data_IF_374406049818
#
_entry.id   IF_374406049818
#
_cell.length_a   1.000
_cell.length_b   1.000
_cell.length_c   1.000
_cell.angle_alpha   90.00
_cell.angle_beta   90.00
_cell.angle_gamma   90.00
#
_symmetry.space_group_name_H-M   'P 1'
#
loop_
_entity.id
_entity.type
_entity.pdbx_description
1 polymer ?
#
# COMPACT_ATOMS: atom_id res chain seq x y z
N UNK A 1 4.90 -31.11 -74.76
CA UNK A 1 4.97 -31.21 -73.23
C UNK A 1 4.32 -30.55 -72.48
N UNK A 2 2.97 -30.59 -72.93
CA UNK A 2 2.14 -29.62 -72.06
C UNK A 2 1.60 -30.14 -70.80
N UNK A 3 2.24 -30.19 -69.40
CA UNK A 3 2.00 -30.08 -68.09
C UNK A 3 1.57 -29.15 -67.33
N UNK A 4 0.61 -28.46 -66.99
CA UNK A 4 0.56 -28.52 -65.66
C UNK A 4 1.54 -27.46 -64.84
N UNK A 5 1.02 -26.04 -65.03
CA UNK A 5 1.63 -24.69 -63.86
C UNK A 5 0.10 -24.11 -63.87
N UNK A 6 -1.07 -24.40 -64.08
CA UNK A 6 -2.00 -23.76 -63.68
C UNK A 6 -1.59 -23.11 -62.09
N UNK A 7 -0.82 -22.88 -61.64
CA UNK A 7 -0.71 -22.18 -60.26
C UNK A 7 -1.58 -21.26 -59.85
N UNK A 8 -2.40 -21.66 -59.07
CA UNK A 8 -3.86 -21.27 -58.67
C UNK A 8 -3.64 -20.12 -57.54
N UNK A 9 -3.36 -18.81 -58.43
CA UNK A 9 -3.36 -17.65 -57.94
C UNK A 9 -4.35 -17.46 -56.98
N UNK A 10 -4.74 -17.96 -55.60
CA UNK A 10 -5.57 -17.72 -54.90
C UNK A 10 -5.70 -16.09 -54.50
N UNK A 11 -6.89 -15.70 -55.23
CA UNK A 11 -6.99 -14.33 -54.64
C UNK A 11 -6.92 -14.01 -53.72
N UNK A 12 -6.11 -14.02 -52.76
CA UNK A 12 -6.08 -13.34 -51.40
C UNK A 12 -6.99 -11.85 -51.17
N UNK A 13 -8.15 -12.52 -51.12
CA UNK A 13 -9.35 -11.50 -50.48
C UNK A 13 -8.59 -10.19 -49.69
N UNK A 14 -8.22 -9.47 -49.61
CA UNK A 14 -8.57 -8.01 -49.09
C UNK A 14 -9.13 -7.92 -47.90
N UNK A 15 -9.09 -7.04 -46.69
CA UNK A 15 -10.34 -6.48 -45.79
C UNK A 15 -10.63 -5.25 -46.86
N UNK A 16 -11.91 -4.80 -46.81
CA UNK A 16 -12.62 -3.72 -47.09
C UNK A 16 -12.20 -2.48 -45.75
N UNK A 17 -12.13 -1.37 -46.39
CA UNK A 17 -11.74 -0.08 -45.76
C UNK A 17 -12.93 0.19 -44.89
N UNK A 18 -14.35 -0.34 -45.25
CA UNK A 18 -15.37 -0.28 -44.21
C UNK A 18 -15.87 -1.62 -43.31
N UNK A 19 -14.95 -2.51 -43.45
CA UNK A 19 -14.53 -3.86 -42.89
C UNK A 19 -13.81 -2.99 -41.02
N UNK A 20 -12.39 -2.64 -41.51
CA UNK A 20 -11.31 -1.71 -40.91
C UNK A 20 -11.90 -0.71 -39.74
N UNK A 21 -13.38 0.13 -40.49
CA UNK A 21 -13.46 1.52 -40.00
C UNK A 21 -15.09 1.23 -39.04
N UNK A 22 -15.45 -0.04 -39.15
CA UNK A 22 -16.40 -0.74 -38.40
C UNK A 22 -15.45 -1.05 -37.09
N UNK A 23 -14.94 -1.71 -37.50
CA UNK A 23 -14.34 -2.70 -36.23
C UNK A 23 -13.21 -1.88 -35.15
N UNK A 24 -12.24 -0.73 -35.64
CA UNK A 24 -12.12 0.11 -34.39
C UNK A 24 -13.21 1.15 -33.78
N UNK A 25 -14.52 1.51 -34.66
CA UNK A 25 -15.54 1.90 -33.88
C UNK A 25 -15.72 0.77 -32.72
N UNK A 26 -16.27 -0.80 -33.26
CA UNK A 26 -16.96 -1.51 -31.71
C UNK A 26 -16.30 -1.41 -30.83
N UNK A 27 -14.29 -1.37 -30.81
CA UNK A 27 -13.21 -1.32 -30.63
C UNK A 27 -13.46 -0.34 -29.38
N UNK A 28 -13.42 0.85 -29.86
CA UNK A 28 -13.72 2.09 -29.33
C UNK A 28 -14.93 2.09 -28.44
N UNK A 29 -15.90 1.74 -29.21
CA UNK A 29 -17.26 1.46 -27.58
C UNK A 29 -17.15 0.77 -26.55
N UNK A 30 -16.47 -0.59 -26.92
CA UNK A 30 -16.00 -1.53 -26.36
C UNK A 30 -15.05 -1.23 -24.57
N UNK A 31 -13.63 -0.36 -25.40
CA UNK A 31 -12.59 0.01 -24.25
C UNK A 31 -13.65 0.89 -23.28
N UNK A 32 -14.55 1.73 -23.59
CA UNK A 32 -14.71 2.33 -22.96
C UNK A 32 -16.18 2.13 -21.67
N UNK A 33 -16.47 0.83 -22.39
CA UNK A 33 -17.69 0.36 -21.47
C UNK A 33 -16.78 -0.45 -19.96
N UNK A 34 -15.65 -1.18 -20.87
CA UNK A 34 -14.64 -1.88 -19.39
C UNK A 34 -13.84 -1.10 -18.98
N UNK A 35 -13.50 0.34 -19.15
CA UNK A 35 -12.62 1.42 -18.56
C UNK A 35 -14.16 1.54 -17.34
N UNK A 36 -15.26 2.21 -17.59
CA UNK A 36 -16.55 2.11 -16.35
C UNK A 36 -17.13 0.77 -15.97
N UNK A 37 -16.94 -0.36 -16.08
CA UNK A 37 -17.02 -1.08 -15.23
C UNK A 37 -15.99 -1.69 -14.67
N UNK A 38 -14.37 -1.49 -14.92
CA UNK A 38 -13.50 -1.98 -13.37
C UNK A 38 -13.22 -0.89 -12.74
N UNK A 39 -13.53 0.43 -12.80
CA UNK A 39 -13.68 1.11 -11.64
C UNK A 39 -12.18 1.62 -11.17
N UNK A 40 -11.06 1.91 -11.53
CA UNK A 40 -10.07 1.70 -11.52
C UNK A 40 -9.49 2.67 -10.04
N UNK A 41 -10.13 3.59 -9.99
CA UNK A 41 -9.88 4.62 -8.79
C UNK A 41 -10.43 3.73 -7.63
N UNK A 42 -11.39 2.63 -7.94
CA UNK A 42 -11.62 1.93 -6.39
C UNK A 42 -10.33 1.12 -6.24
N UNK A 43 -9.58 0.22 -7.35
CA UNK A 43 -8.91 -0.86 -7.13
C UNK A 43 -7.68 0.13 -7.01
N UNK A 44 -6.75 0.99 -6.90
CA UNK A 44 -6.12 2.14 -6.17
C UNK A 44 -5.93 1.83 -5.05
N UNK A 45 -7.42 2.23 -4.21
CA UNK A 45 -7.94 2.91 -3.10
C UNK A 45 -7.59 1.19 -2.19
N UNK A 46 -8.24 0.46 -2.69
CA UNK A 46 -7.92 -1.22 -2.19
C UNK A 46 -6.09 -1.75 -2.23
N UNK A 47 -5.50 -1.81 -3.13
CA UNK A 47 -4.20 -1.52 -3.13
C UNK A 47 -3.53 -1.17 -2.40
N UNK A 48 -3.47 0.27 -1.61
CA UNK A 48 -2.95 1.27 -0.96
C UNK A 48 -3.82 0.69 0.46
N UNK A 49 -4.79 0.23 0.55
CA UNK A 49 -5.67 0.03 2.04
C UNK A 49 -5.04 -1.96 2.52
N UNK A 50 -4.85 -2.26 0.98
CA UNK A 50 -3.55 -3.35 1.66
C UNK A 50 -2.17 -3.08 2.06
N UNK A 51 -1.65 -2.08 1.35
CA UNK A 51 -0.34 -1.58 1.44
C UNK A 51 -0.12 -1.12 3.24
N UNK A 52 -1.19 -0.44 3.18
CA UNK A 52 -1.60 0.08 4.87
C UNK A 52 -1.24 -0.79 6.11
N UNK A 53 -2.27 -1.81 5.69
CA UNK A 53 -2.46 -3.22 6.56
C UNK A 53 -1.05 -3.78 6.81
N UNK A 54 -0.22 -4.27 5.71
CA UNK A 54 1.36 -4.89 5.88
C UNK A 54 2.09 -3.82 6.81
N UNK A 55 2.09 -2.48 6.27
CA UNK A 55 2.72 -1.45 7.00
C UNK A 55 2.26 -1.33 8.74
N UNK A 56 0.82 -1.60 8.87
CA UNK A 56 0.63 -1.23 10.44
C UNK A 56 1.15 -2.93 11.19
N UNK A 57 1.36 -4.04 10.00
CA UNK A 57 1.56 -5.22 10.73
C UNK A 57 2.92 -5.39 11.14
N UNK A 58 4.18 -4.83 10.41
CA UNK A 58 5.51 -4.30 10.21
C UNK A 58 5.69 -4.03 11.65
N UNK A 59 5.40 -2.27 11.65
CA UNK A 59 5.56 -1.64 12.49
C UNK A 59 5.26 -2.65 14.25
N UNK A 60 3.48 -3.12 14.31
CA UNK A 60 3.78 -3.95 14.95
C UNK A 60 4.56 -4.79 15.94
N UNK A 61 4.84 -5.86 14.58
CA UNK A 61 5.77 -7.03 14.74
C UNK A 61 6.91 -6.61 15.10
N UNK A 62 7.68 -5.51 14.93
CA UNK A 62 9.20 -4.39 15.23
C UNK A 62 8.69 -4.20 16.42
N UNK A 63 7.63 -3.89 16.99
CA UNK A 63 7.31 -3.47 18.71
C UNK A 63 7.21 -4.78 19.52
N UNK A 64 6.49 -5.20 18.83
CA UNK A 64 6.27 -6.97 19.66
C UNK A 64 7.86 -7.54 19.76
N UNK A 65 8.73 -7.08 18.88
CA UNK A 65 9.74 -7.89 19.03
C UNK A 65 10.94 -7.08 20.12
N UNK A 66 10.76 -6.02 19.84
CA UNK A 66 11.31 -5.10 20.76
C UNK A 66 10.89 -5.22 22.24
N UNK A 67 9.76 -5.38 22.55
CA UNK A 67 9.30 -5.58 24.14
C UNK A 67 10.14 -6.99 24.27
N UNK A 68 9.81 -7.84 23.27
CA UNK A 68 10.32 -9.65 23.78
C UNK A 68 11.95 -9.51 24.05
N UNK A 69 12.81 -8.82 23.25
CA UNK A 69 14.09 -8.62 23.50
C UNK A 69 14.49 -8.06 24.97
N UNK A 70 13.74 -7.19 25.48
CA UNK A 70 13.54 -6.17 26.14
C UNK A 70 12.94 -6.65 27.63
N UNK A 71 12.74 -7.52 27.75
CA UNK A 71 11.87 -8.31 29.04
C UNK A 71 10.30 -7.72 29.44
N UNK A 72 9.86 -7.73 28.22
CA UNK A 72 8.82 -7.46 28.34
C UNK A 72 8.16 -5.79 28.49
N UNK A 73 9.57 -4.64 28.53
CA UNK A 73 9.42 -3.07 28.67
C UNK A 73 9.58 -2.61 26.91
N UNK A 74 8.94 -1.90 26.25
CA UNK A 74 9.35 -1.43 25.16
C UNK A 74 10.11 -0.02 25.24
N UNK A 75 11.81 -0.36 24.25
CA UNK A 75 12.74 0.58 24.58
C UNK A 75 12.92 1.28 23.50
N UNK A 76 13.79 2.34 23.69
CA UNK A 76 14.48 3.26 22.49
C UNK A 76 15.60 3.46 23.06
N UNK A 77 16.50 3.07 22.25
CA UNK A 77 18.22 3.43 22.71
C UNK A 77 18.82 3.22 23.92
N UNK A 78 17.82 2.22 24.58
CA UNK A 78 18.50 1.29 25.74
C UNK A 78 17.53 1.99 26.66
N UNK A 79 16.80 2.80 26.72
CA UNK A 79 15.74 3.97 27.48
C UNK A 79 15.09 2.82 27.77
N UNK A 80 13.52 2.92 28.68
CA UNK A 80 12.34 2.33 28.82
C UNK A 80 11.24 3.53 28.05
N UNK A 81 10.60 3.43 26.75
CA UNK A 81 9.78 4.51 25.89
C UNK A 81 8.26 3.86 26.78
N UNK A 82 6.99 4.70 27.19
CA UNK A 82 5.94 4.67 27.00
C UNK A 82 5.29 5.33 25.69
N UNK A 83 4.48 4.13 25.46
CA UNK A 83 3.27 4.36 24.14
C UNK A 83 2.78 5.19 24.67
N UNK A 84 1.99 6.10 24.13
CA UNK A 84 0.65 7.17 24.39
C UNK A 84 -0.42 6.13 24.54
N UNK A 85 -0.97 6.97 25.84
CA UNK A 85 -2.70 5.83 25.85
C UNK A 85 -3.82 6.28 24.94
N UNK A 86 -3.70 7.43 23.97
CA UNK A 86 -4.36 7.26 23.39
C UNK A 86 -3.81 7.47 21.51
N UNK A 87 -4.65 7.78 20.98
CA UNK A 87 -4.34 7.58 19.23
C UNK A 87 -3.17 8.57 18.51
N UNK A 88 -1.54 8.36 18.81
CA UNK A 88 -1.02 9.67 18.76
C UNK A 88 0.22 9.18 17.30
N UNK A 89 0.09 9.93 16.20
CA UNK A 89 0.68 10.37 15.03
C UNK A 89 2.41 9.23 15.31
N UNK A 90 3.02 8.97 14.61
CA UNK A 90 4.14 8.40 14.23
C UNK A 90 4.84 9.07 13.56
N UNK A 91 5.77 10.38 13.71
CA UNK A 91 6.93 11.12 13.48
C UNK A 91 7.57 11.82 14.51
N UNK A 92 8.60 12.47 13.74
CA UNK A 92 9.71 13.05 14.17
C UNK A 92 9.32 14.31 14.72
N UNK A 93 8.68 14.07 16.29
CA UNK A 93 8.30 15.21 16.95
C UNK A 93 7.99 14.47 18.38
N UNK A 94 8.62 15.58 19.27
CA UNK A 94 8.35 15.84 20.82
C UNK A 94 7.07 15.71 21.26
N UNK A 95 6.13 16.16 20.72
CA UNK A 95 4.67 15.88 20.48
C UNK A 95 4.24 14.92 20.16
N UNK A 96 4.53 13.99 19.57
CA UNK A 96 4.20 12.43 18.41
C UNK A 96 4.96 11.48 19.17
N UNK A 97 4.64 10.10 19.05
CA UNK A 97 5.34 8.94 19.17
C UNK A 97 6.23 8.91 18.13
N UNK A 98 7.35 9.63 19.08
CA UNK A 98 8.55 9.47 17.99
C UNK A 98 9.37 8.37 18.43
N UNK A 99 9.13 6.91 17.91
CA UNK A 99 9.38 5.53 17.77
C UNK A 99 10.82 5.32 16.73
N UNK A 100 11.31 5.77 16.12
CA UNK A 100 12.46 5.51 14.73
C UNK A 100 13.39 5.25 15.28
N UNK A 101 14.55 5.78 16.23
CA UNK A 101 15.34 5.00 16.78
C UNK A 101 14.68 3.43 17.75
N UNK A 102 13.88 3.21 18.60
CA UNK A 102 12.70 2.03 18.87
C UNK A 102 12.75 0.69 17.98
N UNK A 103 12.70 1.09 16.74
CA UNK A 103 12.45 0.34 15.57
C UNK A 103 13.18 0.08 14.46
N UNK A 104 13.86 1.44 14.07
CA UNK A 104 15.29 1.35 13.01
C UNK A 104 16.63 1.38 13.89
N UNK A 105 17.51 1.00 13.29
CA UNK A 105 17.96 -0.05 11.65
C UNK A 105 16.91 -1.59 12.27
N UNK A 106 17.13 -1.90 13.87
CA UNK A 106 17.37 -2.86 14.39
C UNK A 106 16.15 -3.94 14.02
N UNK A 107 15.21 -3.70 14.84
CA UNK A 107 14.00 -4.80 14.38
C UNK A 107 12.96 -4.62 12.90
N UNK A 108 13.20 -3.36 12.54
CA UNK A 108 13.13 -2.97 10.95
C UNK A 108 14.58 -2.31 10.22
N UNK A 109 14.74 -2.64 8.74
CA UNK A 109 15.46 -2.04 7.96
C UNK A 109 15.23 -0.28 7.51
N UNK A 110 14.23 -0.20 7.62
CA UNK A 110 13.74 1.35 7.05
C UNK A 110 12.25 1.35 8.02
N UNK A 111 11.70 2.80 8.45
CA UNK A 111 10.35 2.71 8.52
C UNK A 111 9.70 3.18 7.45
N UNK A 112 8.04 2.64 7.54
CA UNK A 112 7.12 2.49 6.88
C UNK A 112 5.91 3.25 6.72
N UNK A 113 5.92 3.93 5.93
CA UNK A 113 4.74 5.08 5.69
C UNK A 113 3.55 5.02 4.64
N UNK A 114 2.57 5.60 5.74
CA UNK A 114 1.46 6.12 4.21
C UNK A 114 1.42 6.21 3.05
N UNK A 115 1.09 5.45 1.85
CA UNK A 115 1.49 5.67 0.65
C UNK A 115 1.07 6.93 -0.02
N UNK A 116 0.24 7.49 0.83
CA UNK A 116 -0.65 9.10 0.61
C UNK A 116 0.04 10.01 1.18
N UNK A 117 0.04 9.74 2.52
CA UNK A 117 -0.02 10.91 3.77
C UNK A 117 1.40 10.97 4.56
N UNK A 118 2.65 9.42 4.10
CA UNK A 118 3.72 9.31 4.65
C UNK A 118 4.56 10.50 3.88
N UNK A 119 5.42 10.93 5.07
CA UNK A 119 6.18 11.62 4.64
C UNK A 119 7.77 11.40 4.91
N UNK A 120 9.61 11.12 4.06
CA UNK A 120 10.50 11.13 4.54
C UNK A 120 10.77 10.07 5.50
N UNK A 121 10.09 8.77 5.67
CA UNK A 121 10.24 7.64 6.65
C UNK A 121 11.45 7.43 6.55
N UNK A 122 12.49 7.61 5.61
CA UNK A 122 14.10 7.43 5.52
C UNK A 122 14.44 7.79 6.40
N UNK A 123 14.03 9.13 7.03
CA UNK A 123 15.06 10.25 7.79
C UNK A 123 14.23 10.29 9.15
N UNK A 124 15.52 9.66 10.14
CA UNK A 124 14.96 9.90 11.64
C UNK A 124 14.42 11.31 12.21
N UNK A 125 14.99 12.39 11.60
CA UNK A 125 14.86 13.62 12.20
C UNK A 125 13.64 14.49 11.66
N UNK A 126 12.74 13.67 10.62
CA UNK A 126 11.56 14.52 9.63
C UNK A 126 10.27 13.55 9.45
N UNK A 127 10.81 12.20 9.47
CA UNK A 127 9.83 11.66 8.99
C UNK A 127 8.56 11.44 10.09
N UNK A 128 7.27 11.31 8.82
CA UNK A 128 5.92 11.40 9.38
C UNK A 128 5.31 10.23 8.96
N UNK A 129 4.82 8.81 9.46
CA UNK A 129 4.25 8.23 8.65
C UNK A 129 2.84 7.98 8.49
N UNK A 130 2.26 9.19 9.01
CA UNK A 130 0.74 9.26 8.72
C UNK A 130 -0.11 8.07 9.75
N UNK A 131 0.67 6.95 10.51
CA UNK A 131 -0.03 6.18 10.97
C UNK A 131 -0.07 6.42 12.39
N UNK A 132 -0.77 5.95 13.41
CA UNK A 132 -1.10 6.41 14.75
C UNK A 132 -1.04 5.21 15.57
N UNK A 133 -0.18 5.24 16.95
CA UNK A 133 0.67 4.59 17.68
C UNK A 133 -0.70 4.54 18.99
N UNK A 134 -1.35 3.58 19.64
CA UNK A 134 -1.69 3.44 20.99
C UNK A 134 -1.44 2.40 22.09
N UNK A 135 -1.52 2.54 23.27
CA UNK A 135 -1.31 1.58 24.14
C UNK A 135 -2.25 1.41 25.23
N UNK A 136 -3.61 0.59 25.06
CA UNK A 136 -4.33 0.43 26.38
C UNK A 136 -4.36 -0.23 27.50
N UNK A 137 -5.35 0.24 28.48
CA UNK A 137 -4.30 -0.03 30.15
C UNK A 137 -4.19 -1.52 30.45
N UNK A 138 -4.84 -2.30 29.18
CA UNK A 138 -4.67 -3.87 29.48
C UNK A 138 -3.15 -3.89 28.49
N UNK A 139 -2.41 -3.04 28.04
CA UNK A 139 -0.73 -3.26 27.54
C UNK A 139 -1.42 -3.73 26.17
N UNK A 140 -2.63 -3.71 25.37
CA UNK A 140 -2.76 -3.65 24.13
C UNK A 140 -2.23 -2.96 22.91
N UNK A 141 -1.41 -3.11 22.32
CA UNK A 141 -0.66 -2.07 21.65
C UNK A 141 -2.07 -1.67 19.79
N UNK A 142 -2.10 -1.07 19.76
CA UNK A 142 -2.76 -0.73 18.60
C UNK A 142 -1.99 0.24 17.58
N UNK A 143 -1.67 0.09 16.38
CA UNK A 143 -1.10 0.64 15.78
C UNK A 143 -2.62 1.14 14.28
N UNK A 144 -2.80 2.26 13.91
CA UNK A 144 -4.21 2.27 13.05
C UNK A 144 -3.49 3.47 11.97
N UNK A 145 -4.31 3.66 10.98
CA UNK A 145 -4.02 3.91 9.50
C UNK A 145 -5.40 5.32 9.60
N UNK A 146 -5.33 6.54 10.37
CA UNK A 146 -6.73 7.42 10.20
C UNK A 146 -7.68 7.63 8.67
N UNK A 147 -6.49 7.71 7.92
CA UNK A 147 -6.86 8.38 6.19
C UNK A 147 -7.30 6.95 5.45
N UNK A 148 -8.57 6.00 5.79
CA UNK A 148 -9.12 4.86 5.09
C UNK A 148 -9.41 5.43 3.83
N UNK A 149 -8.86 5.17 2.64
CA UNK A 149 -10.15 5.53 1.46
C UNK A 149 -10.84 4.49 0.95
N UNK A 150 -11.17 3.95 1.11
CA UNK A 150 -12.83 3.02 1.35
C UNK A 150 -13.07 3.44 3.17
N UNK A 151 -14.42 3.42 2.62
CA UNK A 151 -15.34 3.95 3.55
C UNK A 151 -15.99 2.32 4.69
N UNK A 152 -14.52 2.40 5.56
CA UNK A 152 -13.92 1.69 6.67
C UNK A 152 -13.81 2.54 7.99
N UNK A 153 -14.32 2.81 8.74
CA UNK A 153 -13.54 3.20 9.85
C UNK A 153 -12.19 2.58 10.30
N UNK A 154 -10.93 3.09 10.18
CA UNK A 154 -9.54 3.41 10.36
C UNK A 154 -9.40 1.84 10.23
N UNK A 155 -8.49 1.19 9.40
CA UNK A 155 -8.09 -0.03 9.56
C UNK A 155 -6.92 0.29 10.93
N UNK A 156 -6.95 -0.81 11.61
CA UNK A 156 -6.42 -1.22 12.87
C UNK A 156 -6.40 -2.34 13.16
N UNK A 157 -4.93 -2.83 13.55
CA UNK A 157 -4.06 -3.90 13.74
C UNK A 157 -3.86 -3.70 15.23
N UNK A 158 -4.64 -4.58 16.17
CA UNK A 158 -4.37 -4.79 18.24
C UNK A 158 -3.61 -6.44 18.09
N UNK A 159 -2.21 -5.83 19.34
CA UNK A 159 -1.98 -7.23 19.83
C UNK A 159 -1.95 -6.78 21.02
#
# INVERSE_FOLDING_TARGET
MEIMLKKLIQKREGFTLIEILVVIGIIAVLATIVIIAINPARQFAQARDTQRTSNLNTILNAIGQNIADNRGIFTCSGSEFTLPGSATVIRASIAAADIYDCLVPTYMPAMVCDPVEGEDCDDSGQYNTAYTVSMATSGRITIAAPETELANPDLSVTR
#
